data_IF_833599937538
#
_entry.id   IF_833599937538
#
_cell.length_a   1.000
_cell.length_b   1.000
_cell.length_c   1.000
_cell.angle_alpha   90.00
_cell.angle_beta   90.00
_cell.angle_gamma   90.00
#
_symmetry.space_group_name_H-M   'P 1'
#
loop_
_entity.id
_entity.type
_entity.pdbx_description
1 polymer ?
#
# COMPACT_ATOMS: atom_id res chain seq x y z
N UNK A 1 -24.25 5.05 -0.43
CA UNK A 1 -23.55 6.17 -1.16
C UNK A 1 -22.37 6.29 -0.28
N UNK A 2 -22.72 6.37 1.15
CA UNK A 2 -21.84 6.86 1.92
C UNK A 2 -20.42 5.86 2.50
N UNK A 3 -20.45 4.73 2.26
CA UNK A 3 -19.58 3.94 2.95
C UNK A 3 -18.65 3.76 2.03
N UNK A 4 -18.49 4.46 0.41
CA UNK A 4 -17.47 4.40 -0.45
C UNK A 4 -16.93 5.62 -0.58
N UNK A 5 -17.58 7.01 0.11
CA UNK A 5 -16.86 7.87 0.26
C UNK A 5 -15.82 8.22 1.51
N UNK A 6 -16.30 7.38 2.58
CA UNK A 6 -15.35 7.23 3.88
C UNK A 6 -14.05 6.22 2.90
N UNK A 7 -14.55 5.37 2.36
CA UNK A 7 -13.20 4.84 2.22
C UNK A 7 -11.97 5.27 1.08
N UNK A 8 -12.51 6.32 0.29
CA UNK A 8 -11.76 7.12 -0.51
C UNK A 8 -11.42 8.06 0.55
N UNK A 9 -11.70 8.76 1.68
CA UNK A 9 -11.37 9.78 3.08
C UNK A 9 -10.16 8.94 2.89
N UNK A 10 -10.48 7.75 3.95
CA UNK A 10 -9.19 6.70 4.32
C UNK A 10 -8.20 6.83 3.62
N UNK A 11 -8.36 6.09 2.35
CA UNK A 11 -7.10 5.84 1.56
C UNK A 11 -6.76 6.99 1.21
N UNK A 12 -7.09 8.33 1.16
CA UNK A 12 -6.71 9.48 0.80
C UNK A 12 -6.01 9.94 2.20
N UNK A 13 -6.37 10.00 2.85
CA UNK A 13 -5.86 10.42 4.58
C UNK A 13 -4.57 9.53 4.85
N UNK A 14 -4.50 8.30 4.35
CA UNK A 14 -3.22 7.52 3.82
C UNK A 14 -1.64 7.94 3.55
N UNK A 15 -2.68 7.99 2.48
CA UNK A 15 -1.76 8.79 1.24
C UNK A 15 -1.22 9.85 1.60
N UNK A 16 -1.88 10.34 1.96
CA UNK A 16 -1.31 12.23 2.54
C UNK A 16 -0.14 11.92 3.39
N UNK A 17 -0.77 11.32 4.65
CA UNK A 17 0.28 10.91 5.62
C UNK A 17 1.78 10.59 5.26
N UNK A 18 1.81 9.92 4.23
CA UNK A 18 2.96 8.83 3.99
C UNK A 18 3.54 9.68 3.25
N UNK A 19 3.00 10.96 2.23
CA UNK A 19 3.53 11.99 1.87
C UNK A 19 4.29 13.11 2.95
N UNK A 20 3.66 13.31 3.67
CA UNK A 20 3.69 14.30 4.81
C UNK A 20 5.26 13.64 5.93
N UNK A 21 5.94 12.24 5.30
CA UNK A 21 7.09 12.07 5.71
C UNK A 21 8.16 12.83 5.72
N UNK A 22 8.31 13.96 6.66
CA UNK A 22 9.50 15.13 6.40
C UNK A 22 11.29 14.84 6.27
N UNK A 23 11.38 14.20 6.37
CA UNK A 23 12.53 13.34 5.32
C UNK A 23 12.33 12.57 4.57
N UNK A 24 11.33 12.32 3.79
CA UNK A 24 11.21 11.72 2.39
C UNK A 24 11.81 10.20 2.22
N UNK A 25 11.62 9.92 3.20
CA UNK A 25 12.30 8.04 2.87
C UNK A 25 11.40 6.99 3.37
N UNK A 26 10.29 7.67 3.22
CA UNK A 26 9.09 6.31 3.06
C UNK A 26 8.68 6.05 2.14
N UNK A 27 8.79 4.85 1.74
CA UNK A 27 8.53 4.17 0.91
C UNK A 27 7.10 3.83 0.63
N UNK A 28 5.99 4.46 -0.05
CA UNK A 28 4.16 4.04 0.23
C UNK A 28 4.34 2.74 -1.03
N UNK A 29 3.72 1.65 -0.16
CA UNK A 29 2.88 0.01 -1.23
C UNK A 29 1.60 0.35 -1.15
N UNK A 30 1.03 0.28 -1.78
CA UNK A 30 -0.61 -0.15 -1.38
C UNK A 30 -0.66 -1.59 -2.42
N UNK A 31 -1.04 -2.40 -1.01
CA UNK A 31 -1.23 -4.20 -1.39
C UNK A 31 -2.90 -4.59 -1.38
N UNK A 32 -3.36 -5.24 -2.85
CA UNK A 32 -4.22 -5.66 -3.06
C UNK A 32 -3.97 -7.23 -2.59
N UNK A 33 -4.83 -7.74 -2.23
CA UNK A 33 -4.79 -9.48 -1.85
C UNK A 33 -6.35 -10.38 -2.74
N UNK A 34 -5.78 -10.95 -3.47
CA UNK A 34 -6.72 -11.57 -3.83
C UNK A 34 -7.72 -12.72 -3.34
N UNK A 35 -9.52 -12.50 -3.59
CA UNK A 35 -10.42 -13.22 -2.34
C UNK A 35 -9.92 -15.21 -2.56
N UNK A 36 -9.88 -14.99 -0.92
CA UNK A 36 -9.46 -16.58 -0.89
C UNK A 36 -7.96 -17.16 -0.81
N UNK A 37 -6.87 -16.21 -1.38
CA UNK A 37 -5.99 -16.69 -1.93
C UNK A 37 -4.73 -16.20 -1.09
N UNK A 38 -4.00 -17.11 0.02
CA UNK A 38 -3.16 -16.80 0.69
C UNK A 38 -2.10 -15.91 0.65
N UNK A 39 -1.22 -14.80 0.35
CA UNK A 39 -0.10 -14.52 -0.08
C UNK A 39 -0.35 -13.72 -1.28
N UNK A 40 -1.55 -14.53 -2.07
CA UNK A 40 -1.90 -13.86 -3.74
C UNK A 40 -1.72 -12.53 -3.81
N UNK A 41 -1.41 -11.65 -4.92
CA UNK A 41 -1.77 -10.38 -4.65
C UNK A 41 -1.24 -9.23 -5.65
N UNK A 42 -1.57 -8.27 -5.50
CA UNK A 42 -1.00 -7.39 -6.51
C UNK A 42 -0.26 -5.94 -5.50
N UNK A 43 0.59 -5.12 -5.63
CA UNK A 43 0.78 -4.08 -5.29
C UNK A 43 1.01 -2.98 -6.31
N UNK A 44 0.15 -1.74 -5.27
CA UNK A 44 0.67 -0.36 -6.76
C UNK A 44 1.70 0.55 -5.94
N UNK A 45 2.70 1.23 -6.27
CA UNK A 45 3.22 2.31 -5.94
C UNK A 45 3.30 3.57 -6.85
N UNK A 46 3.20 4.82 -5.48
CA UNK A 46 3.62 5.81 -6.76
C UNK A 46 4.84 5.87 -7.31
N UNK A 47 5.85 5.33 -7.29
CA UNK A 47 7.35 5.07 -7.79
C UNK A 47 7.17 4.61 -9.02
N UNK A 48 6.12 3.47 -9.72
CA UNK A 48 5.88 3.27 -10.37
C UNK A 48 5.28 4.00 -11.40
N UNK A 49 4.51 3.52 -12.53
CA UNK A 49 3.31 4.44 -13.70
C UNK A 49 2.25 4.09 -12.96
N UNK A 50 1.22 5.23 -12.94
CA UNK A 50 0.41 5.34 -11.70
C UNK A 50 -0.74 4.87 -11.61
N UNK A 51 -0.84 3.57 -12.67
CA UNK A 51 -2.00 2.65 -12.90
C UNK A 51 -1.06 0.68 -13.05
N UNK A 52 0.11 1.22 -12.58
CA UNK A 52 0.43 -0.22 -12.81
C UNK A 52 0.89 -1.08 -11.33
N UNK A 53 0.30 -2.31 -11.72
CA UNK A 53 -0.31 -3.30 -10.42
C UNK A 53 1.30 -4.46 -11.31
N UNK A 54 2.10 -4.46 -9.85
CA UNK A 54 2.63 -5.44 -9.57
C UNK A 54 2.19 -6.46 -9.14
N UNK A 55 2.07 -8.33 -9.76
CA UNK A 55 2.15 -9.36 -9.13
C UNK A 55 2.94 -9.75 -8.40
N UNK A 56 2.76 -10.56 -6.91
CA UNK A 56 3.46 -11.29 -6.03
C UNK A 56 2.01 -12.30 -5.70
N UNK A 57 3.04 -14.22 -5.75
CA UNK A 57 2.89 -15.00 -5.36
C UNK A 57 3.33 -15.33 -4.06
N UNK A 58 4.39 -14.04 -3.38
CA UNK A 58 4.90 -14.83 -2.04
C UNK A 58 5.22 -13.57 -1.23
N UNK A 59 5.21 -13.20 -0.21
CA UNK A 59 6.04 -12.11 0.85
C UNK A 59 7.61 -11.84 0.34
N UNK A 60 7.92 -13.52 0.15
CA UNK A 60 9.56 -12.73 -0.23
C UNK A 60 9.82 -11.94 -1.59
N UNK A 61 8.72 -12.95 -2.66
CA UNK A 61 8.52 -11.81 -4.02
C UNK A 61 8.32 -10.36 -4.18
N UNK A 62 7.10 -10.12 -2.95
CA UNK A 62 6.67 -8.52 -2.76
C UNK A 62 7.95 -8.17 -2.12
N UNK A 63 8.56 -8.33 -1.02
CA UNK A 63 9.64 -7.88 -0.66
C UNK A 63 10.63 -7.73 -1.51
N UNK A 64 11.14 -8.51 -2.48
CA UNK A 64 12.20 -8.46 -3.14
C UNK A 64 11.93 -7.30 -4.47
N UNK A 65 10.58 -7.24 -5.12
CA UNK A 65 10.14 -6.39 -5.45
C UNK A 65 10.29 -4.73 -4.69
N UNK A 66 9.67 -4.99 -3.75
CA UNK A 66 9.60 -3.53 -2.89
C UNK A 66 11.28 -3.00 -2.72
N UNK A 67 12.37 -3.84 -2.77
CA UNK A 67 13.46 -3.24 -2.14
C UNK A 67 14.15 -2.99 -3.61
N UNK A 68 13.65 -3.58 -4.71
CA UNK A 68 14.05 -3.45 -6.27
C UNK A 68 14.14 -1.47 -6.43
N UNK A 69 12.41 -1.87 -6.07
CA UNK A 69 11.78 -0.27 -6.54
C UNK A 69 12.53 0.52 -5.84
N UNK A 70 12.02 0.67 -4.28
CA UNK A 70 13.37 1.77 -3.39
C UNK A 70 14.33 2.00 -4.09
N UNK A 71 15.60 0.80 -4.49
CA UNK A 71 16.49 1.20 -5.07
C UNK A 71 16.64 2.17 -6.14
N UNK A 72 15.97 1.76 -7.17
CA UNK A 72 15.40 2.56 -8.74
C UNK A 72 15.29 4.24 -7.92
N UNK A 73 14.22 4.32 -7.10
CA UNK A 73 13.65 5.50 -6.76
C UNK A 73 14.69 6.39 -6.40
N UNK A 74 15.57 6.01 -5.11
CA UNK A 74 16.61 6.62 -4.91
C UNK A 74 17.69 7.02 -5.52
N UNK A 75 17.91 6.32 -6.84
CA UNK A 75 19.00 6.66 -8.07
C UNK A 75 18.30 7.42 -8.61
N UNK A 76 16.88 7.92 -9.18
CA UNK A 76 16.65 8.62 -9.91
C UNK A 76 15.97 9.71 -9.20
N UNK A 77 16.09 9.71 -7.79
CA UNK A 77 15.42 10.80 -6.93
C UNK A 77 14.13 10.90 -7.44
N UNK A 78 12.71 10.18 -7.57
CA UNK A 78 11.70 10.07 -8.45
C UNK A 78 10.72 10.26 -7.21
N UNK A 79 10.72 11.65 -6.12
CA UNK A 79 9.97 11.82 -5.19
C UNK A 79 8.46 13.05 -5.67
N UNK A 80 9.04 13.77 -6.55
CA UNK A 80 8.32 14.86 -7.03
C UNK A 80 6.75 14.04 -8.22
N UNK A 81 7.62 12.92 -8.78
CA UNK A 81 6.77 12.13 -9.31
C UNK A 81 5.87 11.50 -8.41
N UNK A 82 6.09 10.74 -7.50
CA UNK A 82 5.12 10.22 -6.61
C UNK A 82 4.33 10.53 -5.97
N UNK A 83 4.72 12.16 -5.44
CA UNK A 83 3.57 13.29 -4.85
C UNK A 83 2.89 13.55 -6.01
N UNK A 84 3.04 13.86 -7.52
CA UNK A 84 2.66 13.84 -8.44
C UNK A 84 1.09 12.92 -8.49
N UNK A 85 2.01 11.29 -8.76
CA UNK A 85 1.11 10.60 -8.59
C UNK A 85 -0.16 9.92 -7.82
N UNK A 86 0.40 10.40 -6.57
CA UNK A 86 -0.54 10.17 -5.13
C UNK A 86 -1.38 11.58 -5.32
N UNK A 87 -1.46 12.92 -5.63
CA UNK A 87 -2.39 13.80 -5.63
C UNK A 87 -3.65 13.14 -7.12
N UNK A 88 -3.09 13.16 -7.80
CA UNK A 88 -3.46 12.37 -9.06
C UNK A 88 -4.42 11.10 -8.63
N UNK A 89 -3.70 9.97 -7.89
CA UNK A 89 -5.28 9.21 -7.17
C UNK A 89 -5.74 10.24 -6.02
N UNK A 90 -5.56 10.90 -5.51
CA UNK A 90 -6.51 11.54 -4.53
C UNK A 90 -7.73 12.06 -5.43
N UNK A 91 -7.48 12.92 -6.23
CA UNK A 91 -8.22 13.67 -7.04
C UNK A 91 -9.29 12.34 -7.88
N UNK A 92 -8.82 11.70 -8.72
CA UNK A 92 -9.52 11.11 -9.59
C UNK A 92 -9.91 9.35 -8.91
N UNK A 93 -9.57 8.73 -7.86
CA UNK A 93 -9.72 7.54 -6.98
C UNK A 93 -8.20 6.70 -7.54
N UNK A 94 -8.47 5.47 -7.34
CA UNK A 94 -7.16 4.57 -7.19
C UNK A 94 -7.75 3.98 -8.98
N UNK A 95 -6.82 3.46 -9.33
CA UNK A 95 -7.12 2.25 -10.37
C UNK A 95 -7.46 1.66 -10.50
N UNK A 96 -8.25 0.76 -9.40
CA UNK A 96 -9.37 -0.49 -9.21
C UNK A 96 -9.35 0.48 -7.33
N UNK A 97 -11.05 -0.29 -7.18
CA UNK A 97 -11.66 -0.22 -5.71
C UNK A 97 -11.19 -1.39 -5.32
N UNK A 98 -10.41 -1.74 -4.09
CA UNK A 98 -10.28 -2.88 -3.55
C UNK A 98 -11.14 -2.93 -2.45
N UNK A 99 -12.06 -4.34 -1.98
CA UNK A 99 -12.12 -4.60 -1.13
C UNK A 99 -11.31 -4.47 0.25
N UNK A 100 -10.30 -4.36 -0.22
CA UNK A 100 -9.44 -4.66 1.37
C UNK A 100 -8.30 -3.93 0.32
N UNK A 101 -7.29 -3.10 1.24
CA UNK A 101 -6.12 -2.18 0.60
C UNK A 101 -5.18 -2.33 2.32
N UNK A 102 -4.01 -2.84 2.02
CA UNK A 102 -3.08 -2.74 3.09
C UNK A 102 -2.10 -1.50 2.96
N UNK A 103 -2.05 -0.18 3.33
CA UNK A 103 -1.30 0.46 3.08
C UNK A 103 0.04 0.70 4.13
N UNK A 104 0.87 0.32 3.30
CA UNK A 104 2.28 0.20 4.00
C UNK A 104 3.42 0.81 3.56
N UNK A 105 4.40 1.16 4.74
CA UNK A 105 5.75 2.22 4.31
C UNK A 105 6.66 1.31 4.88
N UNK A 106 7.66 1.24 4.07
CA UNK A 106 9.11 0.71 3.98
C UNK A 106 10.31 2.20 4.96
N UNK A 107 10.19 2.00 6.16
CA UNK A 107 11.27 2.75 6.91
C UNK A 107 12.52 2.69 6.56
N UNK A 108 13.43 3.58 6.90
CA UNK A 108 14.61 3.82 6.39
C UNK A 108 15.76 2.96 6.88
N UNK A 109 15.12 2.44 8.32
CA UNK A 109 15.81 1.53 8.93
C UNK A 109 15.34 0.05 8.36
N UNK A 110 14.71 -0.07 7.40
CA UNK A 110 14.22 -1.18 6.70
C UNK A 110 13.07 -2.15 7.24
N UNK A 111 12.15 -1.33 7.96
CA UNK A 111 11.41 -1.86 8.88
C UNK A 111 9.73 -1.46 8.05
N UNK A 112 8.89 -2.51 8.64
CA UNK A 112 8.13 -2.07 7.94
C UNK A 112 6.53 -1.56 9.24
N UNK A 113 5.92 -0.75 8.59
CA UNK A 113 4.97 0.04 8.94
C UNK A 113 3.44 0.04 8.52
N UNK A 114 2.62 -0.19 8.73
CA UNK A 114 1.37 0.33 7.59
C UNK A 114 0.22 0.52 8.58
N UNK A 115 -1.14 0.69 7.63
CA UNK A 115 -2.41 0.21 7.96
C UNK A 115 -3.20 -0.40 7.27
N UNK A 116 -4.36 -0.92 7.34
CA UNK A 116 -5.24 -1.71 6.43
C UNK A 116 -6.81 -0.79 6.57
N UNK A 117 -7.28 -0.99 5.12
CA UNK A 117 -8.54 -1.01 5.39
C UNK A 117 -9.79 -2.42 4.50
N UNK A 118 -10.32 -2.34 5.45
CA UNK A 118 -11.61 -3.12 4.87
C UNK A 118 -12.82 -2.58 4.33
N UNK A 119 -13.46 -3.00 3.15
CA UNK A 119 -14.50 -2.20 2.52
C UNK A 119 -15.99 -2.05 3.10
N UNK A 120 -16.01 -3.15 3.93
CA UNK A 120 -17.06 -3.70 5.28
C UNK A 120 -16.81 -3.22 6.46
N UNK A 121 -15.68 -2.19 6.49
CA UNK A 121 -15.43 -2.32 8.36
C UNK A 121 -15.01 -0.53 8.08
N UNK A 122 -15.60 0.16 8.87
CA UNK A 122 -15.36 1.50 8.90
C UNK A 122 -13.66 1.56 10.38
N UNK A 123 -13.02 0.48 10.51
CA UNK A 123 -12.12 0.58 11.79
C UNK A 123 -10.56 0.50 10.74
N UNK A 124 -9.58 1.20 10.95
CA UNK A 124 -8.37 1.29 10.40
C UNK A 124 -7.77 0.91 11.25
N UNK A 125 -7.19 -0.09 11.01
CA UNK A 125 -6.24 -1.37 11.97
C UNK A 125 -4.03 -1.07 11.25
N UNK A 126 -3.75 -0.85 12.47
CA UNK A 126 -2.14 -0.52 12.31
C UNK A 126 -1.58 -1.55 12.51
N UNK A 127 -0.11 -1.72 11.62
CA UNK A 127 0.42 -2.60 12.29
C UNK A 127 2.27 -1.93 11.72
N UNK A 128 2.92 -2.47 12.79
CA UNK A 128 4.37 -2.30 12.54
C UNK A 128 5.26 -3.44 12.80
N UNK A 129 6.07 -3.85 12.24
CA UNK A 129 7.28 -4.53 11.93
C UNK A 129 6.64 -5.61 10.90
N UNK A 130 7.84 -5.86 9.91
CA UNK A 130 7.93 -6.96 8.92
C UNK A 130 6.98 -8.36 9.13
N UNK A 131 7.12 -8.69 10.66
CA UNK A 131 6.03 -9.87 10.91
C UNK A 131 4.91 -9.70 10.92
N UNK A 132 4.56 -8.81 11.22
CA UNK A 132 3.26 -7.97 11.54
C UNK A 132 2.75 -7.83 9.99
N UNK A 133 3.19 -7.20 9.09
CA UNK A 133 3.00 -7.51 7.83
C UNK A 133 2.62 -8.35 7.01
N UNK A 134 3.60 -9.43 7.57
CA UNK A 134 3.90 -11.14 7.35
C UNK A 134 2.68 -11.37 7.48
N UNK A 135 2.22 -11.64 9.30
CA UNK A 135 0.85 -12.24 9.38
C UNK A 135 -0.29 -11.69 8.67
N UNK A 136 -0.05 -10.38 8.52
CA UNK A 136 -1.37 -9.63 7.93
C UNK A 136 -1.62 -10.46 6.17
N UNK A 137 -0.65 -10.70 6.00
CA UNK A 137 -0.74 -11.13 4.05
C UNK A 137 -1.12 -12.31 4.30
N UNK A 138 -0.84 -12.83 5.47
CA UNK A 138 -1.44 -14.72 5.81
C UNK A 138 -2.47 -15.08 6.51
N UNK A 139 -3.28 -14.10 7.37
CA UNK A 139 -3.98 -14.27 7.69
C UNK A 139 -5.89 -13.78 7.63
N UNK A 140 -5.26 -12.87 6.49
CA UNK A 140 -6.34 -12.75 5.43
C UNK A 140 -7.70 -13.41 4.75
N UNK A 141 -7.41 -14.91 5.24
CA UNK A 141 -7.79 -15.94 4.67
C UNK A 141 -9.18 -16.33 5.59
N UNK A 142 -8.91 -15.76 6.71
CA UNK A 142 -9.59 -16.35 8.17
C UNK A 142 -10.67 -14.56 7.86
N UNK A 143 -10.34 -14.13 7.35
CA UNK A 143 -11.29 -12.80 7.35
C UNK A 143 -12.61 -12.89 6.23
N UNK A 144 -12.30 -13.87 5.39
CA UNK A 144 -13.46 -14.10 4.23
C UNK A 144 -14.58 -15.69 4.47
N UNK A 145 -13.61 -16.23 5.23
CA UNK A 145 -14.43 -17.69 5.47
C UNK A 145 -15.55 -17.36 6.65
#
# INVERSE_FOLDING_TARGET
MEAFQYQTDAVNFMIRESLEDPYGRSFLFLIYLEEGAAFRGKFLSPYLKPSEWVPFDSFQEFQESADHLIRQTLKRDAREEAVRCCRQWIAKGLPMQPDYVLCCIKTPDGDWTGRYIRKSESQIYCFDGKSQLEKRLNDHKKWWG
#
